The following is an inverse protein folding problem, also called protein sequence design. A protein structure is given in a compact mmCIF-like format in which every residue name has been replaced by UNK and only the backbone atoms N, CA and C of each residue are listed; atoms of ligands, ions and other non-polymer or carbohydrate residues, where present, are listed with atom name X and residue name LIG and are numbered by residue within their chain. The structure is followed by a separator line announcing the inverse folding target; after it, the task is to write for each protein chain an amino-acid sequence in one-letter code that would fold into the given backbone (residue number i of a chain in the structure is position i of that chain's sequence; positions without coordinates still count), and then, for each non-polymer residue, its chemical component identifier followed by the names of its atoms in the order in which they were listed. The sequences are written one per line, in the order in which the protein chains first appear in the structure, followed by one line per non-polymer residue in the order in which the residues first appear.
data_IF_871244290183
#
_entry.id   IF_871244290183
#
_cell.length_a   1.000
_cell.length_b   1.000
_cell.length_c   1.000
_cell.angle_alpha   90.00
_cell.angle_beta   90.00
_cell.angle_gamma   90.00
#
_symmetry.space_group_name_H-M   'P 1'
#
loop_
_entity.id
_entity.type
_entity.pdbx_description
1 polymer ?
#
# COMPACT_ATOMS: atom_id res chain seq x y z
N UNK A 1 -65.85 3.33 -52.50
CA UNK A 1 -64.97 2.74 -53.74
C UNK A 1 -65.59 1.39 -53.18
N UNK A 2 -66.42 0.20 -53.86
CA UNK A 2 -67.27 -1.05 -53.78
C UNK A 2 -66.16 -1.71 -53.55
N UNK A 3 -66.75 -2.42 -52.23
CA UNK A 3 -66.02 -3.89 -51.79
C UNK A 3 -65.10 -4.63 -53.45
N UNK A 4 -65.95 -5.59 -53.95
CA UNK A 4 -65.71 -5.75 -55.45
C UNK A 4 -64.51 -4.99 -55.94
N UNK A 5 -64.31 -3.74 -55.75
CA UNK A 5 -62.68 -3.08 -56.07
C UNK A 5 -61.50 -3.58 -55.45
N UNK A 6 -61.61 -3.47 -54.30
CA UNK A 6 -60.59 -3.14 -53.10
C UNK A 6 -60.79 -5.04 -52.93
N UNK A 7 -61.03 -6.08 -53.97
CA UNK A 7 -60.56 -7.54 -53.55
C UNK A 7 -59.77 -7.95 -55.15
N UNK A 8 -59.98 -6.92 -55.97
CA UNK A 8 -59.71 -7.25 -57.57
C UNK A 8 -58.28 -7.37 -57.27
N UNK A 9 -57.63 -8.80 -58.64
CA UNK A 9 -56.45 -8.89 -59.01
C UNK A 9 -56.75 -9.07 -60.25
N UNK A 10 -55.69 -8.97 -60.78
CA UNK A 10 -56.02 -8.82 -62.14
C UNK A 10 -54.18 -9.04 -62.76
N UNK A 11 -54.15 -9.24 -64.31
CA UNK A 11 -52.61 -9.19 -65.06
C UNK A 11 -52.75 -8.42 -65.58
N UNK A 12 -51.92 -7.37 -65.90
CA UNK A 12 -51.58 -6.39 -66.66
C UNK A 12 -51.19 -6.56 -67.96
N UNK A 13 -51.01 -5.99 -68.93
CA UNK A 13 -50.55 -6.82 -70.41
C UNK A 13 -48.84 -7.05 -70.71
N UNK A 14 -47.92 -6.41 -69.77
CA UNK A 14 -46.70 -6.31 -68.83
C UNK A 14 -46.28 -8.02 -68.32
N UNK A 15 -47.26 -8.65 -68.04
CA UNK A 15 -47.45 -9.71 -67.03
C UNK A 15 -47.38 -9.82 -65.75
N UNK A 16 -47.96 -8.47 -65.32
CA UNK A 16 -47.18 -8.00 -63.97
C UNK A 16 -49.21 -8.42 -63.05
N UNK A 17 -49.05 -9.14 -62.25
CA UNK A 17 -50.33 -9.18 -61.21
C UNK A 17 -49.96 -7.86 -60.05
N UNK A 18 -51.01 -6.84 -60.70
CA UNK A 18 -52.21 -6.06 -59.68
C UNK A 18 -52.79 -6.19 -58.72
N UNK A 19 -52.50 -5.97 -57.30
CA UNK A 19 -53.66 -5.90 -56.16
C UNK A 19 -54.20 -4.74 -55.56
N UNK A 20 -54.61 -4.94 -54.54
CA UNK A 20 -54.55 -3.18 -54.10
C UNK A 20 -54.35 -4.02 -52.47
N UNK A 21 -53.99 -3.04 -51.55
CA UNK A 21 -53.68 -3.29 -50.06
C UNK A 21 -55.27 -2.99 -49.10
N UNK A 22 -55.55 -3.02 -47.90
CA UNK A 22 -56.46 -2.92 -46.71
C UNK A 22 -56.58 -1.22 -47.53
N UNK A 23 -55.96 -0.76 -47.90
CA UNK A 23 -56.29 0.72 -47.61
C UNK A 23 -56.64 1.30 -49.21
N UNK A 24 -56.55 0.66 -50.04
CA UNK A 24 -56.53 0.56 -51.91
C UNK A 24 -55.67 1.31 -52.48
N UNK A 25 -54.30 0.70 -51.97
CA UNK A 25 -52.77 1.08 -52.73
C UNK A 25 -52.64 0.36 -53.59
N UNK A 26 -51.85 0.42 -54.59
CA UNK A 26 -51.65 -0.40 -55.38
C UNK A 26 -49.80 -1.25 -54.91
N UNK A 27 -49.56 -2.20 -55.22
CA UNK A 27 -48.09 -2.74 -55.15
C UNK A 27 -47.25 -1.80 -55.63
N UNK A 28 -46.38 -1.19 -54.98
CA UNK A 28 -45.15 0.17 -55.19
C UNK A 28 -43.90 -0.33 -56.27
N UNK A 29 -44.09 0.01 -57.25
CA UNK A 29 -42.89 -0.36 -58.23
C UNK A 29 -42.55 0.88 -58.73
N UNK A 30 -40.76 0.85 -58.49
CA UNK A 30 -40.17 2.34 -59.08
C UNK A 30 -38.49 2.13 -59.57
N UNK A 31 -38.53 2.71 -60.85
CA UNK A 31 -37.24 2.53 -61.74
C UNK A 31 -36.39 2.97 -60.88
N UNK A 32 -35.27 2.66 -60.13
CA UNK A 32 -33.98 4.09 -59.59
C UNK A 32 -33.25 4.32 -60.95
N UNK A 33 -33.29 5.93 -61.06
CA UNK A 33 -31.96 6.48 -62.34
C UNK A 33 -31.21 7.30 -61.91
N UNK A 34 -30.33 7.46 -62.78
CA UNK A 34 -29.05 8.28 -62.46
C UNK A 34 -29.59 9.08 -63.42
N UNK A 35 -29.36 10.63 -63.07
CA UNK A 35 -29.29 11.66 -64.04
C UNK A 35 -27.90 12.30 -64.29
N UNK A 36 -26.95 12.40 -65.39
CA UNK A 36 -25.66 12.94 -65.75
C UNK A 36 -26.01 14.15 -65.93
N UNK A 37 -25.46 14.70 -65.29
CA UNK A 37 -25.16 16.47 -66.02
C UNK A 37 -24.08 16.65 -66.83
N UNK A 38 -24.18 16.73 -68.40
CA UNK A 38 -22.81 17.34 -68.59
C UNK A 38 -22.78 19.36 -69.64
N UNK A 39 -21.42 18.95 -69.91
CA UNK A 39 -20.92 20.14 -70.21
C UNK A 39 -22.11 21.26 -70.84
N UNK A 40 -22.86 20.57 -71.50
CA UNK A 40 -23.97 21.01 -72.76
C UNK A 40 -25.25 21.01 -72.19
N UNK A 41 -25.54 21.36 -71.02
CA UNK A 41 -26.87 21.34 -70.53
C UNK A 41 -27.86 19.84 -70.86
N UNK A 42 -26.48 19.10 -71.53
CA UNK A 42 -27.30 17.72 -71.78
C UNK A 42 -27.46 16.67 -70.76
N UNK A 43 -28.48 16.57 -70.27
CA UNK A 43 -28.96 15.89 -68.83
C UNK A 43 -29.04 14.20 -69.39
N UNK A 44 -27.98 13.19 -69.15
CA UNK A 44 -28.13 11.67 -69.75
C UNK A 44 -28.67 10.81 -68.28
N UNK A 45 -30.31 10.50 -68.26
CA UNK A 45 -30.86 9.52 -67.81
C UNK A 45 -30.72 8.08 -68.11
N UNK A 46 -30.31 7.54 -67.13
CA UNK A 46 -30.04 5.79 -66.95
C UNK A 46 -30.78 5.38 -65.75
N UNK A 47 -31.35 4.18 -66.12
CA UNK A 47 -31.82 3.36 -65.58
C UNK A 47 -30.91 2.64 -65.00
N UNK A 48 -30.70 2.63 -63.52
CA UNK A 48 -30.03 1.69 -63.02
C UNK A 48 -30.27 0.46 -61.92
N UNK A 49 -31.38 1.02 -61.68
CA UNK A 49 -32.25 -0.29 -61.05
C UNK A 49 -33.44 -0.31 -61.02
N UNK A 50 -34.39 -1.00 -59.94
CA UNK A 50 -35.72 -0.96 -60.04
C UNK A 50 -35.94 -1.93 -58.04
N UNK A 51 -36.70 -1.06 -57.73
CA UNK A 51 -37.60 -1.05 -56.49
C UNK A 51 -38.97 -2.06 -56.63
N UNK A 52 -39.07 -3.10 -56.43
CA UNK A 52 -40.34 -4.11 -56.27
C UNK A 52 -41.08 -4.07 -54.66
N UNK A 53 -42.32 -4.06 -54.37
CA UNK A 53 -42.42 -4.31 -53.27
C UNK A 53 -43.58 -5.63 -53.17
N UNK A 54 -43.72 -6.57 -53.16
CA UNK A 54 -44.49 -7.41 -53.25
C UNK A 54 -45.15 -7.59 -51.82
N UNK A 55 -46.28 -8.82 -51.58
CA UNK A 55 -46.94 -8.95 -50.77
C UNK A 55 -46.69 -9.53 -49.33
N UNK A 56 -45.62 -9.94 -49.59
CA UNK A 56 -44.05 -10.68 -48.65
C UNK A 56 -43.08 -10.17 -48.72
N UNK A 57 -42.44 -9.77 -49.84
CA UNK A 57 -41.20 -9.48 -50.62
C UNK A 57 -40.72 -8.67 -50.79
N UNK A 58 -39.47 -7.58 -50.52
CA UNK A 58 -38.96 -6.17 -50.34
C UNK A 58 -37.86 -6.64 -51.66
N UNK A 59 -37.65 -6.31 -52.74
CA UNK A 59 -36.66 -6.64 -53.33
C UNK A 59 -36.36 -5.12 -54.21
N UNK A 60 -34.85 -4.56 -53.74
CA UNK A 60 -34.34 -3.83 -54.19
C UNK A 60 -33.25 -4.50 -55.39
N UNK A 61 -33.08 -4.18 -56.07
CA UNK A 61 -31.93 -4.47 -57.32
C UNK A 61 -31.44 -3.20 -57.93
N UNK A 62 -29.77 -2.92 -57.68
CA UNK A 62 -29.17 -2.03 -58.29
C UNK A 62 -28.21 -2.55 -58.94
N UNK A 63 -28.06 -2.13 -60.28
CA UNK A 63 -26.73 -2.53 -60.94
C UNK A 63 -25.50 -2.18 -60.83
N UNK A 64 -24.55 -2.58 -60.93
CA UNK A 64 -23.09 -2.71 -60.57
C UNK A 64 -22.99 -1.73 -59.62
N UNK A 65 -22.26 -1.72 -59.03
CA UNK A 65 -21.71 -0.37 -58.23
C UNK A 65 -20.79 0.97 -58.65
N UNK A 66 -20.18 0.10 -59.28
CA UNK A 66 -18.51 1.08 -60.01
C UNK A 66 -19.54 2.49 -60.81
N UNK A 67 -20.58 2.05 -61.02
CA UNK A 67 -21.17 3.17 -62.27
C UNK A 67 -22.00 3.95 -61.84
N UNK A 68 -22.68 3.99 -60.64
CA UNK A 68 -23.52 4.68 -60.13
C UNK A 68 -22.88 6.31 -59.78
N UNK A 69 -21.51 6.43 -59.09
CA UNK A 69 -21.12 7.56 -59.10
C UNK A 69 -20.18 7.83 -59.90
N UNK A 70 -19.76 7.08 -60.60
CA UNK A 70 -18.76 7.83 -62.16
C UNK A 70 -18.95 9.04 -62.71
N UNK A 71 -18.97 9.59 -63.35
CA UNK A 71 -17.54 9.70 -63.32
C UNK A 71 -17.07 10.89 -62.28
N UNK A 72 -17.73 11.65 -61.25
CA UNK A 72 -17.65 12.43 -60.36
C UNK A 72 -16.64 11.83 -58.66
N UNK A 73 -17.29 10.58 -58.81
CA UNK A 73 -16.84 9.87 -57.69
C UNK A 73 -16.46 8.12 -57.82
N UNK A 74 -14.87 7.71 -57.32
CA UNK A 74 -14.61 6.46 -57.51
C UNK A 74 -15.69 5.26 -57.09
N UNK A 75 -15.95 5.72 -55.71
CA UNK A 75 -17.09 4.99 -54.25
C UNK A 75 -18.10 6.06 -54.47
N UNK A 76 -18.84 5.68 -53.16
CA UNK A 76 -19.97 5.87 -52.85
C UNK A 76 -19.62 6.99 -51.81
N UNK A 77 -19.85 8.19 -51.98
CA UNK A 77 -19.55 9.28 -50.72
C UNK A 77 -20.20 9.01 -49.80
N UNK A 78 -19.62 8.80 -48.31
CA UNK A 78 -20.18 8.61 -47.04
C UNK A 78 -20.33 10.06 -46.33
N UNK A 79 -22.02 10.10 -46.22
CA UNK A 79 -22.42 11.14 -45.73
C UNK A 79 -22.56 10.74 -44.28
N UNK A 80 -21.22 11.19 -43.74
CA UNK A 80 -21.10 11.63 -42.15
C UNK A 80 -21.06 12.67 -41.82
N UNK A 81 -21.51 13.20 -40.77
CA UNK A 81 -20.90 14.74 -40.34
C UNK A 81 -19.76 14.81 -39.44
N UNK A 82 -19.66 13.89 -39.04
CA UNK A 82 -17.96 13.59 -38.43
C UNK A 82 -17.50 11.78 -38.40
N UNK A 83 -16.10 12.17 -38.48
CA UNK A 83 -15.42 11.02 -38.82
C UNK A 83 -16.29 9.99 -37.51
N UNK A 84 -16.45 8.88 -37.35
CA UNK A 84 -16.03 7.84 -36.13
C UNK A 84 -14.91 7.75 -35.63
N UNK A 85 -15.72 7.94 -33.77
CA UNK A 85 -14.23 8.03 -33.01
C UNK A 85 -13.66 6.89 -32.81
N UNK A 86 -12.05 7.70 -33.05
CA UNK A 86 -11.36 5.75 -32.70
C UNK A 86 -11.48 5.54 -31.26
N UNK A 87 -11.08 4.02 -30.93
CA UNK A 87 -10.81 3.43 -29.82
C UNK A 87 -10.24 4.72 -28.71
N UNK A 88 -10.70 4.55 -27.70
CA UNK A 88 -9.99 5.10 -26.29
C UNK A 88 -11.19 6.31 -26.81
N UNK A 89 -11.70 6.57 -27.01
CA UNK A 89 -12.70 7.53 -27.43
C UNK A 89 -14.13 7.10 -27.05
N UNK A 90 -15.19 7.90 -26.72
CA UNK A 90 -16.47 8.06 -26.19
C UNK A 90 -17.38 9.40 -27.48
N UNK A 91 -18.51 8.75 -27.52
CA UNK A 91 -18.96 10.26 -28.21
C UNK A 91 -19.74 11.05 -27.37
N UNK A 92 -19.72 12.44 -27.73
CA UNK A 92 -20.19 13.28 -26.86
C UNK A 92 -21.47 13.96 -27.04
N UNK A 93 -22.21 14.06 -26.99
CA UNK A 93 -22.96 15.14 -27.44
C UNK A 93 -23.53 16.49 -27.61
N UNK A 94 -23.07 17.28 -28.74
CA UNK A 94 -23.08 18.98 -29.37
C UNK A 94 -24.16 18.98 -29.43
N UNK A 95 -24.50 20.27 -28.17
CA UNK A 95 -25.97 21.40 -27.92
C UNK A 95 -26.16 21.55 -29.49
N UNK A 96 -27.55 21.64 -29.39
CA UNK A 96 -27.76 22.22 -30.67
C UNK A 96 -27.57 21.40 -32.07
N UNK A 97 -27.43 20.29 -32.52
CA UNK A 97 -26.90 19.72 -33.69
C UNK A 97 -27.70 18.36 -32.98
N UNK A 98 -27.95 17.72 -34.94
CA UNK A 98 -28.35 16.43 -34.66
C UNK A 98 -27.86 15.11 -33.75
N UNK A 99 -28.35 14.03 -33.83
CA UNK A 99 -27.68 12.89 -32.93
C UNK A 99 -26.53 12.59 -33.61
N UNK A 100 -26.54 12.49 -35.10
CA UNK A 100 -25.65 11.68 -35.86
C UNK A 100 -24.01 12.69 -36.02
N UNK A 101 -24.67 14.00 -35.33
CA UNK A 101 -22.89 14.49 -35.22
C UNK A 101 -22.91 14.76 -33.58
N UNK A 102 -21.41 14.39 -33.67
CA UNK A 102 -20.69 14.30 -32.20
C UNK A 102 -19.36 14.53 -32.09
N UNK A 103 -18.91 15.03 -31.02
CA UNK A 103 -17.69 14.66 -30.91
C UNK A 103 -16.92 13.97 -30.00
N UNK A 104 -15.60 13.46 -30.46
CA UNK A 104 -14.80 12.43 -29.76
C UNK A 104 -14.47 12.92 -28.61
N UNK A 105 -14.25 12.55 -27.43
CA UNK A 105 -13.96 13.19 -25.91
C UNK A 105 -13.00 11.58 -25.35
N UNK A 106 -12.23 11.84 -24.95
CA UNK A 106 -11.08 10.42 -24.52
C UNK A 106 -12.00 10.10 -23.39
N UNK A 107 -12.07 8.64 -23.21
CA UNK A 107 -12.71 8.17 -21.51
C UNK A 107 -11.65 8.34 -20.61
N UNK A 108 -12.48 8.54 -19.38
CA UNK A 108 -11.90 8.86 -18.02
C UNK A 108 -11.06 8.49 -17.46
N UNK A 109 -10.36 8.79 -16.67
CA UNK A 109 -9.11 7.70 -15.67
C UNK A 109 -9.94 6.69 -15.50
N UNK A 110 -9.47 5.48 -15.61
CA UNK A 110 -9.78 4.28 -15.37
C UNK A 110 -11.09 3.62 -16.06
N UNK A 111 -11.06 3.92 -17.00
CA UNK A 111 -12.50 3.66 -18.59
C UNK A 111 -11.48 3.22 -19.41
N UNK A 112 -11.91 2.87 -20.75
CA UNK A 112 -11.66 2.03 -21.65
C UNK A 112 -13.06 2.12 -23.09
N UNK A 113 -12.50 1.83 -24.22
CA UNK A 113 -13.21 1.96 -25.30
C UNK A 113 -12.23 1.00 -25.88
N UNK A 114 -12.61 -0.21 -26.32
CA UNK A 114 -12.14 -1.22 -27.31
C UNK A 114 -12.43 -0.88 -28.81
N UNK A 115 -13.97 -0.75 -28.99
CA UNK A 115 -14.66 -0.30 -30.36
C UNK A 115 -15.02 1.09 -30.71
N UNK A 116 -14.07 0.91 -31.96
CA UNK A 116 -14.46 2.44 -32.90
C UNK A 116 -16.28 2.85 -32.30
N UNK A 117 -16.31 3.99 -32.68
CA UNK A 117 -17.75 4.85 -32.20
C UNK A 117 -18.35 4.13 -31.20
N UNK A 118 -17.48 4.13 -30.32
CA UNK A 118 -18.12 3.86 -28.92
C UNK A 118 -19.28 4.79 -28.10
N UNK A 119 -20.26 4.84 -27.76
CA UNK A 119 -21.41 5.24 -27.16
C UNK A 119 -20.81 6.13 -25.46
N UNK A 120 -20.61 4.99 -24.79
CA UNK A 120 -19.79 4.81 -23.71
C UNK A 120 -18.28 4.23 -23.43
N UNK A 121 -17.61 4.84 -22.38
CA UNK A 121 -16.48 3.93 -21.98
C UNK A 121 -17.16 3.16 -20.90
N UNK A 122 -16.04 1.95 -20.64
CA UNK A 122 -16.34 0.90 -19.58
C UNK A 122 -14.98 0.68 -18.52
N UNK A 123 -15.64 0.94 -17.25
CA UNK A 123 -14.92 0.75 -16.10
C UNK A 123 -14.29 -0.55 -16.12
N UNK A 124 -12.48 -0.36 -15.81
CA UNK A 124 -11.68 -1.47 -16.41
C UNK A 124 -11.95 -2.13 -14.56
N UNK A 125 -11.72 -3.18 -14.40
CA UNK A 125 -11.71 -4.40 -13.10
C UNK A 125 -10.64 -3.22 -11.86
N UNK A 126 -10.68 -3.66 -10.88
CA UNK A 126 -10.17 -3.23 -9.54
C UNK A 126 -8.38 -3.54 -9.53
N UNK A 127 -8.03 -4.31 -10.55
CA UNK A 127 -7.05 -5.62 -10.34
C UNK A 127 -5.95 -5.07 -11.45
N UNK A 128 -7.03 -3.95 -12.20
CA UNK A 128 -6.21 -3.47 -13.77
C UNK A 128 -6.50 -1.97 -13.71
N UNK A 129 -5.61 -1.74 -14.68
CA UNK A 129 -5.58 -0.36 -14.98
C UNK A 129 -5.30 0.23 -16.50
N UNK A 130 -5.79 1.13 -16.88
CA UNK A 130 -6.01 1.78 -18.13
C UNK A 130 -4.89 1.68 -18.92
N UNK A 131 -4.21 1.51 -20.42
CA UNK A 131 -3.09 1.30 -21.04
C UNK A 131 -3.34 3.23 -21.31
N UNK A 132 -2.41 3.48 -21.50
CA UNK A 132 -2.39 5.18 -21.88
C UNK A 132 -2.62 5.48 -23.07
N UNK A 133 -3.37 4.81 -24.15
CA UNK A 133 -4.22 5.31 -25.49
C UNK A 133 -5.74 4.85 -24.59
N UNK A 134 -6.35 4.12 -23.55
CA UNK A 134 -7.18 4.30 -23.16
C UNK A 134 -8.28 2.92 -23.82
N UNK A 135 -7.11 1.98 -24.23
CA UNK A 135 -8.14 1.11 -25.06
C UNK A 135 -8.07 -0.31 -24.42
N UNK A 136 -7.10 -0.57 -23.75
CA UNK A 136 -7.17 -1.78 -22.79
C UNK A 136 -7.14 -1.70 -21.51
N UNK A 137 -7.18 -2.52 -20.59
CA UNK A 137 -7.06 -2.78 -19.33
C UNK A 137 -5.85 -3.55 -18.97
N UNK A 138 -5.14 -3.28 -18.70
CA UNK A 138 -3.22 -3.45 -18.60
C UNK A 138 -3.42 -3.90 -16.92
N UNK A 139 -3.09 -5.14 -16.54
CA UNK A 139 -2.45 -5.52 -14.65
C UNK A 139 -1.59 -4.27 -14.02
N UNK A 140 -2.46 -3.89 -13.16
CA UNK A 140 -1.63 -3.15 -11.73
C UNK A 140 0.11 -3.38 -11.50
N UNK A 141 0.56 -3.00 -11.49
CA UNK A 141 2.09 -3.12 -10.98
C UNK A 141 1.62 -3.76 -9.20
N UNK A 142 2.67 -4.57 -9.17
CA UNK A 142 2.66 -4.66 -7.36
C UNK A 142 3.61 -3.94 -6.84
N UNK A 143 3.14 -3.76 -5.18
CA UNK A 143 4.17 -2.43 -4.91
C UNK A 143 4.41 -3.38 -3.43
N UNK A 144 5.26 -3.08 -3.05
CA UNK A 144 5.98 -3.31 -1.56
C UNK A 144 7.59 -3.07 -1.20
N UNK A 145 7.60 -3.17 -0.32
CA UNK A 145 9.16 -2.58 0.09
C UNK A 145 9.87 -4.21 -0.15
N UNK A 146 10.22 -4.08 -1.29
CA UNK A 146 11.96 -4.88 -1.65
C UNK A 146 12.42 -4.95 -1.12
N UNK A 147 13.69 -6.12 -0.88
CA UNK A 147 14.74 -5.86 -0.93
C UNK A 147 15.71 -5.33 -1.73
N UNK A 148 15.39 -5.62 -2.96
CA UNK A 148 15.71 -5.07 -4.17
C UNK A 148 15.75 -3.34 -4.43
N UNK A 149 14.58 -3.14 -3.78
CA UNK A 149 14.68 -1.64 -3.33
C UNK A 149 15.85 -0.83 -3.15
N UNK A 150 16.40 -0.03 -3.15
CA UNK A 150 17.37 0.84 -2.65
C UNK A 150 17.22 1.34 -0.97
N UNK A 151 15.77 1.35 -0.88
CA UNK A 151 15.20 1.70 0.43
C UNK A 151 15.52 0.09 1.16
N UNK A 152 14.91 -0.67 1.26
CA UNK A 152 14.63 -1.96 1.88
C UNK A 152 16.28 -2.35 1.80
N UNK A 153 16.80 -2.50 0.97
CA UNK A 153 18.42 -3.18 0.99
C UNK A 153 18.97 -2.08 1.94
N UNK A 154 19.46 -0.72 2.05
CA UNK A 154 19.93 -0.18 2.84
C UNK A 154 19.13 -0.33 4.49
N UNK A 155 17.79 -0.34 4.53
CA UNK A 155 17.63 -0.69 6.03
C UNK A 155 17.99 -2.44 6.82
N UNK A 156 17.71 -3.11 5.50
CA UNK A 156 17.92 -4.48 6.00
C UNK A 156 19.70 -4.32 5.62
N UNK A 157 20.60 -3.65 5.03
CA UNK A 157 22.02 -3.47 5.50
C UNK A 157 22.60 -2.85 6.86
N UNK A 158 21.74 -2.28 7.44
CA UNK A 158 22.02 -1.09 8.22
C UNK A 158 21.42 -1.91 9.59
N UNK A 159 20.46 -2.93 9.89
CA UNK A 159 19.65 -3.80 10.51
C UNK A 159 21.06 -5.41 11.08
N UNK A 160 21.44 -5.64 9.70
CA UNK A 160 22.38 -6.70 10.41
C UNK A 160 23.99 -6.10 10.49
N UNK A 161 24.67 -5.05 10.29
CA UNK A 161 25.53 -4.50 10.61
C UNK A 161 25.42 -3.84 12.06
N UNK A 162 23.85 -3.56 12.60
CA UNK A 162 23.54 -3.60 14.04
C UNK A 162 23.41 -4.66 14.98
N UNK A 163 23.05 -5.74 14.17
CA UNK A 163 22.70 -7.10 14.68
C UNK A 163 24.54 -7.51 15.31
N UNK A 164 25.39 -7.47 14.27
CA UNK A 164 26.90 -7.61 14.28
C UNK A 164 27.68 -7.16 15.24
N UNK A 165 27.28 -5.86 15.30
CA UNK A 165 28.10 -4.65 16.13
C UNK A 165 27.62 -5.31 17.63
N UNK A 166 26.23 -5.49 17.73
CA UNK A 166 25.64 -5.86 19.04
C UNK A 166 26.54 -7.44 19.64
N UNK A 167 26.24 -8.39 19.02
CA UNK A 167 26.76 -9.84 18.89
C UNK A 167 27.98 -9.73 19.56
N UNK A 168 28.75 -8.80 18.74
CA UNK A 168 30.39 -8.92 19.16
C UNK A 168 30.59 -8.00 20.90
N UNK A 169 29.76 -6.68 20.92
CA UNK A 169 29.50 -6.31 22.09
C UNK A 169 28.72 -7.08 23.56
N UNK A 170 27.88 -8.28 22.92
CA UNK A 170 27.55 -9.84 23.80
C UNK A 170 28.83 -10.43 24.20
N UNK A 171 29.52 -10.68 23.30
CA UNK A 171 30.75 -11.58 23.39
C UNK A 171 31.68 -11.41 24.03
N UNK A 172 31.92 -9.53 24.09
CA UNK A 172 33.15 -9.24 25.12
C UNK A 172 32.43 -9.02 26.30
N UNK A 173 30.99 -8.53 26.53
CA UNK A 173 30.07 -8.71 27.97
C UNK A 173 30.42 -10.32 28.42
N UNK A 174 30.14 -11.55 27.51
CA UNK A 174 30.45 -12.68 28.41
C UNK A 174 31.51 -13.50 28.64
N UNK A 175 32.96 -12.81 27.99
CA UNK A 175 34.04 -13.23 27.93
C UNK A 175 34.43 -12.16 28.94
N UNK A 176 34.40 -10.58 29.47
CA UNK A 176 34.73 -10.38 30.69
C UNK A 176 33.70 -10.42 31.68
N UNK A 177 32.89 -11.74 31.98
CA UNK A 177 31.92 -11.35 32.61
C UNK A 177 32.24 -11.57 34.44
N UNK A 178 33.48 -11.86 34.99
CA UNK A 178 33.99 -11.58 35.87
C UNK A 178 34.41 -10.37 36.35
N UNK A 179 34.48 -9.53 35.00
CA UNK A 179 35.17 -8.06 35.38
C UNK A 179 34.25 -7.04 36.33
N UNK A 180 34.90 -6.26 37.60
CA UNK A 180 34.16 -5.40 38.24
C UNK A 180 33.69 -4.50 37.59
N UNK A 181 33.42 -3.73 36.43
CA UNK A 181 32.84 -3.34 35.31
C UNK A 181 31.51 -4.09 35.25
N UNK A 182 31.54 -5.45 34.67
CA UNK A 182 30.69 -6.26 34.25
C UNK A 182 29.55 -6.38 35.24
N UNK A 183 30.22 -6.93 36.42
CA UNK A 183 29.75 -7.52 37.57
C UNK A 183 28.73 -6.38 38.17
N UNK A 184 29.46 -5.06 38.49
CA UNK A 184 28.73 -3.95 38.97
C UNK A 184 27.22 -3.02 38.03
N UNK A 185 27.28 -3.97 36.93
CA UNK A 185 25.99 -2.97 36.04
C UNK A 185 25.45 -4.61 35.62
N UNK A 186 24.72 -5.28 37.11
CA UNK A 186 23.92 -6.27 36.67
C UNK A 186 23.63 -6.58 35.62
N UNK A 187 24.86 -7.87 35.13
CA UNK A 187 24.69 -8.58 34.46
C UNK A 187 23.73 -9.23 33.92
N UNK A 188 22.97 -10.07 34.22
CA UNK A 188 22.06 -10.89 33.80
C UNK A 188 21.10 -9.62 33.42
N UNK A 189 20.64 -8.23 33.73
CA UNK A 189 20.27 -7.45 32.62
C UNK A 189 20.73 -6.94 31.38
N UNK A 190 21.91 -6.65 31.67
CA UNK A 190 22.65 -5.75 30.81
C UNK A 190 22.94 -6.93 29.47
N UNK A 191 22.95 -8.41 29.54
CA UNK A 191 22.99 -9.49 28.57
C UNK A 191 21.40 -9.87 28.24
N UNK A 192 20.39 -9.61 29.07
CA UNK A 192 19.10 -9.54 28.23
C UNK A 192 18.23 -8.46 27.46
N UNK A 193 19.31 -7.18 27.99
CA UNK A 193 19.10 -6.03 27.36
C UNK A 193 19.53 -6.19 25.27
N UNK A 194 21.21 -6.73 25.62
CA UNK A 194 21.56 -7.21 24.42
C UNK A 194 21.07 -7.97 23.53
N UNK A 195 20.45 -9.29 24.16
CA UNK A 195 19.86 -9.97 23.22
C UNK A 195 18.29 -9.35 22.98
N UNK A 196 18.16 -8.50 23.59
CA UNK A 196 16.68 -8.22 23.15
C UNK A 196 16.96 -6.80 21.97
N UNK A 197 18.05 -6.47 21.91
CA UNK A 197 18.31 -5.72 21.16
C UNK A 197 18.55 -6.14 19.80
N UNK A 198 19.54 -7.28 19.79
CA UNK A 198 19.95 -8.37 18.42
C UNK A 198 18.54 -8.62 17.87
N UNK A 199 17.68 -9.14 18.75
CA UNK A 199 16.56 -9.69 18.37
C UNK A 199 15.13 -8.46 17.25
N UNK A 200 15.73 -7.51 17.81
CA UNK A 200 14.90 -6.43 17.53
C UNK A 200 15.61 -5.71 16.65
N UNK A 201 16.96 -5.72 16.23
CA UNK A 201 17.11 -5.51 14.48
C UNK A 201 17.18 -6.76 13.86
N UNK A 202 16.62 -8.01 14.14
CA UNK A 202 16.78 -9.42 13.18
C UNK A 202 15.17 -8.94 13.03
N UNK A 203 14.03 -8.49 13.68
CA UNK A 203 12.38 -8.73 13.48
C UNK A 203 12.02 -7.55 12.58
N UNK A 204 13.03 -6.67 12.65
CA UNK A 204 13.06 -5.38 11.06
C UNK A 204 12.73 -6.37 9.55
N UNK A 205 13.37 -7.25 10.08
CA UNK A 205 13.75 -8.02 8.20
C UNK A 205 12.30 -8.59 8.60
N UNK A 206 11.05 -8.98 9.11
CA UNK A 206 10.12 -9.41 9.14
C UNK A 206 9.45 -8.57 8.01
N UNK A 207 9.54 -6.65 8.53
CA UNK A 207 8.56 -5.66 7.90
C UNK A 207 9.18 -6.01 6.37
N UNK A 208 10.24 -6.48 5.93
CA UNK A 208 11.12 -6.05 4.42
C UNK A 208 10.39 -7.27 3.55
N UNK A 209 10.18 -7.41 2.55
CA UNK A 209 10.07 -8.51 1.43
C UNK A 209 8.31 -8.36 1.34
N UNK A 210 7.58 -9.54 0.32
CA UNK A 210 6.67 -10.00 0.06
C UNK A 210 5.73 -10.24 0.97
N UNK A 211 4.69 -9.99 1.59
CA UNK A 211 3.87 -9.82 3.02
C UNK A 211 3.12 -10.94 2.57
N UNK A 212 3.32 -12.05 3.37
CA UNK A 212 3.19 -13.53 3.30
C UNK A 212 1.69 -12.87 4.99
N UNK A 213 1.03 -14.18 4.67
CA UNK A 213 0.06 -14.19 5.66
C UNK A 213 0.85 -14.19 7.57
N UNK A 214 1.86 -15.11 7.15
CA UNK A 214 2.50 -15.30 8.24
C UNK A 214 3.86 -14.08 9.22
N UNK A 215 3.55 -13.76 8.25
CA UNK A 215 4.54 -12.23 8.24
C UNK A 215 4.34 -11.31 8.73
N UNK A 216 3.06 -11.29 7.94
CA UNK A 216 1.81 -10.00 9.11
C UNK A 216 1.41 -10.19 10.31
N UNK A 217 1.21 -11.64 10.80
CA UNK A 217 1.03 -12.18 12.26
C UNK A 217 1.95 -11.94 13.04
N UNK A 218 3.45 -12.20 12.67
CA UNK A 218 4.34 -12.12 13.66
C UNK A 218 5.29 -10.90 13.72
N UNK A 219 4.83 -9.83 12.66
CA UNK A 219 5.66 -8.88 12.44
C UNK A 219 5.91 -7.88 13.62
N UNK A 220 4.28 -7.65 13.85
CA UNK A 220 3.41 -6.75 14.84
C UNK A 220 4.23 -7.36 16.43
N UNK A 221 3.82 -8.30 16.54
CA UNK A 221 3.86 -9.81 17.76
C UNK A 221 5.04 -9.51 18.14
N UNK A 222 6.14 -9.68 17.55
CA UNK A 222 7.62 -10.53 17.62
C UNK A 222 8.12 -8.72 18.01
N UNK A 223 8.13 -8.32 17.30
CA UNK A 223 8.12 -6.34 17.72
C UNK A 223 7.41 -5.94 18.89
N UNK A 224 6.84 -6.11 18.91
CA UNK A 224 6.05 -5.33 20.38
C UNK A 224 6.73 -6.22 21.69
N UNK A 225 7.15 -7.37 22.17
CA UNK A 225 7.46 -8.68 23.19
C UNK A 225 8.52 -7.85 23.02
N UNK A 226 9.49 -8.19 21.97
CA UNK A 226 10.76 -7.96 22.15
C UNK A 226 11.43 -6.93 22.66
N UNK A 227 10.50 -5.88 22.20
CA UNK A 227 10.87 -4.37 22.26
C UNK A 227 10.25 -4.15 23.88
N UNK A 228 9.31 -4.90 24.37
CA UNK A 228 9.10 -5.21 25.87
C UNK A 228 10.19 -4.99 26.70
N UNK A 229 10.37 -6.47 26.27
CA UNK A 229 11.73 -7.08 26.72
C UNK A 229 12.95 -5.75 26.96
N UNK A 230 13.09 -5.08 26.02
CA UNK A 230 14.46 -4.43 26.23
C UNK A 230 14.07 -3.12 26.78
N UNK A 231 12.72 -2.59 26.98
CA UNK A 231 12.27 -1.40 27.61
C UNK A 231 11.99 -1.48 29.11
N UNK A 232 11.76 -2.72 29.57
CA UNK A 232 11.60 -3.33 30.45
C UNK A 232 12.47 -3.98 31.74
N UNK A 233 13.70 -4.00 31.00
CA UNK A 233 15.07 -4.31 31.23
C UNK A 233 15.81 -2.93 31.70
N UNK A 234 15.30 -1.62 30.87
CA UNK A 234 16.17 -1.02 31.58
C UNK A 234 14.83 -0.14 32.37
N UNK A 235 13.94 -0.21 32.50
CA UNK A 235 13.20 0.37 33.66
C UNK A 235 13.65 -0.56 34.58
N UNK A 236 13.26 -2.00 34.84
CA UNK A 236 14.05 -3.00 35.60
C UNK A 236 15.56 -1.87 37.22
N UNK A 237 16.59 -1.66 35.93
CA UNK A 237 18.16 -1.32 35.85
C UNK A 237 18.09 -0.09 36.88
N UNK A 238 16.93 0.87 36.06
CA UNK A 238 17.01 2.61 36.55
C UNK A 238 16.21 2.00 38.16
N UNK A 239 15.48 1.30 38.18
CA UNK A 239 14.40 0.91 39.49
C UNK A 239 15.12 0.41 40.55
N UNK A 240 15.94 -0.41 40.37
CA UNK A 240 17.18 -1.04 41.24
C UNK A 240 18.41 -0.29 41.92
N UNK A 241 18.53 0.87 41.22
CA UNK A 241 19.55 2.06 41.35
C UNK A 241 18.59 2.71 42.23
N UNK A 242 17.53 3.56 42.09
CA UNK A 242 16.50 4.07 43.19
C UNK A 242 16.56 3.52 44.47
N UNK A 243 16.12 2.09 44.38
CA UNK A 243 15.86 1.33 45.45
C UNK A 243 17.25 1.30 46.50
N UNK A 244 18.27 0.55 45.40
CA UNK A 244 19.73 0.57 45.90
C UNK A 244 20.09 1.97 46.84
N UNK A 245 19.66 3.02 46.46
CA UNK A 245 19.78 4.23 46.96
C UNK A 245 18.83 4.98 48.37
N UNK A 246 17.83 4.31 48.27
CA UNK A 246 16.86 4.45 49.09
C UNK A 246 16.69 3.60 50.03
N UNK A 247 17.95 2.43 50.32
CA UNK A 247 17.52 1.39 51.06
C UNK A 247 19.07 1.51 51.82
N UNK A 248 19.85 2.85 51.66
CA UNK A 248 21.03 3.13 52.39
C UNK A 248 20.51 3.95 53.40
N UNK A 249 19.65 4.77 53.30
CA UNK A 249 18.73 5.76 54.11
C UNK A 249 18.46 4.76 55.74
N UNK A 250 18.64 5.40 56.54
CA UNK A 250 18.39 4.26 58.05
C UNK A 250 16.65 4.60 58.25
N UNK A 251 16.05 3.38 58.62
CA UNK A 251 14.54 3.20 58.70
C UNK A 251 13.90 2.59 57.41
N UNK A 252 14.60 2.30 56.50
CA UNK A 252 14.21 2.31 55.19
C UNK A 252 13.78 0.42 55.03
N UNK A 253 12.44 0.37 54.89
CA UNK A 253 11.68 -0.84 54.64
C UNK A 253 11.88 -1.77 53.37
N UNK A 254 12.99 -0.84 52.23
CA UNK A 254 13.13 -1.00 50.50
C UNK A 254 14.46 -2.05 51.09
N UNK A 255 14.92 -2.22 52.01
CA UNK A 255 16.10 -3.25 52.10
C UNK A 255 15.91 -4.50 51.78
N UNK A 256 14.69 -5.19 52.16
CA UNK A 256 14.21 -6.55 51.77
C UNK A 256 14.22 -6.82 50.32
N UNK A 257 14.15 -5.53 49.41
CA UNK A 257 14.28 -5.62 48.13
C UNK A 257 14.91 -5.18 47.10
N UNK A 258 16.24 -5.07 47.75
CA UNK A 258 17.71 -4.90 47.26
C UNK A 258 18.11 -6.30 46.33
N UNK A 259 17.97 -6.69 45.46
CA UNK A 259 18.42 -7.72 44.82
C UNK A 259 17.46 -7.92 43.27
N UNK A 260 18.49 -8.79 42.47
CA UNK A 260 18.45 -9.22 41.22
C UNK A 260 17.22 -9.76 40.86
N UNK A 261 16.54 -10.75 41.48
CA UNK A 261 15.71 -11.43 41.74
C UNK A 261 14.37 -10.19 41.45
N UNK A 262 14.39 -9.38 41.95
CA UNK A 262 13.18 -8.51 42.48
C UNK A 262 13.36 -7.87 40.56
N UNK A 263 14.22 -7.49 39.90
CA UNK A 263 14.14 -6.85 38.49
C UNK A 263 14.12 -7.74 37.25
N UNK A 264 14.31 -9.23 37.48
CA UNK A 264 14.06 -10.10 36.70
C UNK A 264 12.39 -10.68 36.84
N UNK A 265 12.14 -10.48 37.52
CA UNK A 265 10.28 -10.81 38.05
C UNK A 265 9.95 -9.32 37.73
N UNK A 266 9.90 -8.08 37.75
CA UNK A 266 9.58 -7.06 36.47
C UNK A 266 9.41 -7.29 35.37
N UNK A 267 10.60 -7.61 34.83
CA UNK A 267 10.88 -7.90 33.06
C UNK A 267 9.94 -9.11 32.86
N UNK A 268 9.61 -10.03 33.59
CA UNK A 268 8.80 -11.00 33.29
C UNK A 268 7.42 -10.68 33.39
N UNK A 269 6.68 -10.07 34.41
CA UNK A 269 5.28 -9.07 34.76
C UNK A 269 5.25 -8.30 33.38
N UNK A 270 5.83 -7.44 33.03
CA UNK A 270 5.80 -6.59 31.67
C UNK A 270 5.52 -7.07 30.53
N UNK A 271 6.31 -8.26 30.60
CA UNK A 271 6.50 -9.11 29.01
C UNK A 271 5.46 -9.65 29.31
N UNK A 272 4.52 -10.29 30.32
CA UNK A 272 3.29 -10.96 30.47
C UNK A 272 2.16 -10.31 30.15
N UNK A 273 2.20 -9.09 30.53
CA UNK A 273 1.16 -7.89 30.02
C UNK A 273 1.12 -8.04 28.44
N UNK A 274 2.34 -7.73 27.72
CA UNK A 274 1.79 -7.45 26.23
C UNK A 274 1.96 -8.48 25.74
N UNK A 275 2.47 -9.73 26.11
CA UNK A 275 1.74 -11.17 25.29
C UNK A 275 0.16 -11.25 25.87
N UNK A 276 -0.17 -11.06 27.05
CA UNK A 276 -1.65 -10.84 26.72
C UNK A 276 -2.76 -9.96 25.73
N UNK A 277 -2.04 -9.07 26.28
CA UNK A 277 -2.52 -7.47 24.39
C UNK A 277 -2.46 -8.47 23.43
N UNK A 278 -1.09 -9.17 22.97
CA UNK A 278 -1.14 -9.69 21.80
C UNK A 278 -1.44 -10.75 21.64
N UNK A 279 -1.86 -12.17 22.24
CA UNK A 279 -2.87 -13.02 22.19
C UNK A 279 -3.68 -12.49 21.96
N UNK A 280 -4.48 -11.22 22.85
CA UNK A 280 -6.56 -10.98 22.63
C UNK A 280 -6.33 -10.49 21.16
N UNK A 281 -5.19 -9.19 20.88
CA UNK A 281 -5.39 -9.00 19.44
C UNK A 281 -5.29 -10.12 18.41
N UNK A 282 -4.55 -11.23 18.51
CA UNK A 282 -4.85 -11.93 17.21
C UNK A 282 -5.77 -13.67 17.73
N UNK A 283 -6.63 -13.57 18.41
CA UNK A 283 -7.80 -13.75 19.02
C UNK A 283 -8.94 -13.26 18.72
N UNK A 284 -8.69 -11.65 18.74
CA UNK A 284 -10.18 -11.04 18.19
C UNK A 284 -9.71 -10.37 16.20
N UNK A 285 -8.94 -9.98 16.12
CA UNK A 285 -8.88 -9.75 15.09
C UNK A 285 -7.62 -9.09 14.51
N UNK A 286 -6.90 -10.39 14.00
CA UNK A 286 -5.10 -10.96 13.38
C UNK A 286 -5.06 -9.60 12.08
N UNK A 287 -3.84 -9.43 12.18
CA UNK A 287 -3.10 -8.86 11.15
C UNK A 287 -3.64 -9.81 9.86
N UNK A 288 -3.81 -9.28 9.03
CA UNK A 288 -4.20 -10.27 7.37
C UNK A 288 -3.42 -9.76 6.49
N UNK A 289 -2.82 -9.99 5.20
CA UNK A 289 -2.56 -9.40 4.09
C UNK A 289 -3.61 -9.02 3.45
N UNK A 290 -3.33 -7.60 2.98
CA UNK A 290 -4.28 -6.73 2.30
C UNK A 290 -3.50 -6.36 0.86
N UNK A 291 -4.56 -6.07 -0.49
CA UNK A 291 -4.54 -5.79 -1.25
C UNK A 291 -4.72 -4.10 -1.80
N UNK A 292 -4.84 -3.34 -1.30
CA UNK A 292 -5.11 -1.86 -1.38
C UNK A 292 -4.93 -1.45 -3.35
N UNK A 293 -6.18 -2.08 -3.55
CA UNK A 293 -6.49 -1.66 -5.71
C UNK A 293 -6.52 0.26 -5.14
N UNK A 294 -6.82 0.70 -4.14
CA UNK A 294 -8.03 1.77 -4.46
C UNK A 294 -6.73 3.44 -4.09
N UNK A 295 -5.92 2.95 -3.37
CA UNK A 295 -5.53 4.45 -3.12
C UNK A 295 -4.46 4.29 -4.28
N UNK A 296 -3.72 4.12 -4.71
CA UNK A 296 -3.29 4.72 -6.25
C UNK A 296 -3.65 3.56 -7.46
N UNK A 297 -3.74 4.69 -8.46
CA UNK A 297 -4.31 4.79 -9.77
C UNK A 297 -3.55 3.56 -10.39
N UNK A 298 -2.31 3.45 -10.47
CA UNK A 298 -0.97 2.49 -11.49
C UNK A 298 -0.85 1.57 -10.44
N UNK A 299 -0.83 1.57 -9.32
CA UNK A 299 -0.39 0.54 -8.44
C UNK A 299 -1.32 -0.25 -7.42
N UNK A 300 -1.10 -1.57 -7.09
CA UNK A 300 -1.62 -2.59 -6.01
C UNK A 300 -0.58 -2.01 -4.95
N UNK A 301 -0.82 -1.67 -4.11
CA UNK A 301 -0.31 -1.75 -2.48
C UNK A 301 -0.52 -3.06 -1.81
N UNK A 302 0.47 -3.82 -1.80
CA UNK A 302 0.34 -5.17 -0.54
C UNK A 302 0.96 -4.90 0.44
N UNK A 303 0.33 -4.67 1.25
CA UNK A 303 0.11 -4.54 2.66
C UNK A 303 -0.29 -5.74 3.82
N UNK A 304 0.36 -5.20 4.87
CA UNK A 304 -0.35 -6.04 6.20
C UNK A 304 -1.73 -4.87 6.71
N UNK A 305 -2.59 -5.08 6.50
CA UNK A 305 -3.37 -5.04 7.32
C UNK A 305 -3.69 -5.01 8.77
N UNK A 306 -3.35 -3.99 9.78
CA UNK A 306 -3.24 -4.59 11.66
C UNK A 306 -4.96 -5.27 11.67
N UNK A 307 -5.58 -4.92 10.99
CA UNK A 307 -6.93 -5.64 11.60
C UNK A 307 -8.08 -4.87 12.43
N UNK A 308 -7.09 -4.42 13.20
CA UNK A 308 -7.55 -3.47 14.48
C UNK A 308 -6.81 -2.16 15.12
N UNK A 309 -7.53 -1.37 14.79
CA UNK A 309 -6.36 0.41 14.71
C UNK A 309 -6.39 0.27 16.57
N UNK A 310 -7.61 -0.23 17.17
CA UNK A 310 -7.08 -0.14 18.82
C UNK A 310 -6.36 -0.51 19.56
N UNK A 311 -6.20 -2.38 18.85
CA UNK A 311 -5.23 -3.14 19.53
C UNK A 311 -3.32 -2.58 19.24
N UNK A 312 -3.35 -2.24 17.91
CA UNK A 312 -2.27 -1.70 17.45
C UNK A 312 -1.90 -0.43 18.58
N UNK A 313 -2.51 0.58 18.37
CA UNK A 313 -2.62 1.49 19.61
C UNK A 313 -2.37 1.44 20.91
N UNK A 314 -3.18 0.32 21.19
CA UNK A 314 -3.06 -0.49 22.54
C UNK A 314 -1.30 -0.70 22.75
N UNK A 315 -1.01 -1.59 21.98
CA UNK A 315 0.30 -1.97 22.26
C UNK A 315 1.67 -0.95 22.07
N UNK A 316 1.08 -0.41 21.36
CA UNK A 316 2.24 1.38 21.26
C UNK A 316 2.19 1.96 22.55
N UNK A 317 0.45 2.19 22.43
CA UNK A 317 0.27 2.88 23.82
C UNK A 317 0.96 2.20 25.65
N UNK A 318 1.03 0.55 25.30
CA UNK A 318 1.69 -0.27 26.20
C UNK A 318 3.19 0.12 26.42
N UNK A 319 3.94 0.34 25.24
CA UNK A 319 5.40 0.12 25.27
C UNK A 319 5.64 1.86 25.45
N UNK A 320 4.61 2.75 25.52
CA UNK A 320 4.86 4.31 25.20
C UNK A 320 4.73 4.41 26.76
N UNK A 321 3.97 3.79 27.75
CA UNK A 321 3.55 4.23 28.82
C UNK A 321 5.46 3.47 29.98
N UNK A 322 5.49 2.24 29.35
CA UNK A 322 6.61 1.64 29.90
C UNK A 322 7.56 2.53 29.82
N UNK A 323 8.40 3.28 28.10
CA UNK A 323 9.15 3.83 28.11
C UNK A 323 8.91 5.44 28.97
N UNK A 324 7.72 5.92 29.52
CA UNK A 324 8.04 7.21 30.06
C UNK A 324 8.38 6.66 31.92
N UNK A 325 7.52 5.77 32.13
CA UNK A 325 7.82 5.13 33.26
C UNK A 325 9.59 4.99 33.03
N UNK A 326 10.21 4.23 32.56
CA UNK A 326 11.89 4.15 32.39
C UNK A 326 12.34 5.46 32.24
N UNK A 327 11.92 6.77 31.68
CA UNK A 327 12.28 8.07 31.81
C UNK A 327 12.02 8.51 32.64
N UNK A 328 11.07 8.66 33.29
CA UNK A 328 10.78 9.19 34.85
C UNK A 328 12.31 8.59 35.96
N UNK A 329 12.06 7.15 35.86
CA UNK A 329 12.88 6.11 36.83
C UNK A 329 14.28 6.71 36.48
N UNK A 330 14.72 7.20 35.14
CA UNK A 330 16.20 7.46 34.82
C UNK A 330 16.39 8.96 35.31
N UNK A 331 15.65 9.98 34.93
CA UNK A 331 15.74 11.25 35.72
C UNK A 331 15.95 11.47 36.84
N UNK A 332 15.02 10.83 37.77
CA UNK A 332 15.18 10.72 39.01
C UNK A 332 16.40 10.07 39.55
N UNK A 333 16.98 8.70 38.47
CA UNK A 333 18.20 8.47 39.19
C UNK A 333 19.59 9.33 38.80
N UNK A 334 19.32 10.34 37.82
CA UNK A 334 20.74 11.08 37.17
C UNK A 334 21.67 11.80 38.23
N UNK A 335 21.03 12.12 39.10
CA UNK A 335 21.44 12.90 40.38
C UNK A 335 22.30 12.35 41.35
N UNK A 336 21.71 10.74 41.42
CA UNK A 336 22.30 9.55 42.19
C UNK A 336 23.90 9.63 42.18
N UNK A 337 25.06 10.08 43.08
CA UNK A 337 26.18 9.10 42.55
C UNK A 337 26.24 7.76 42.37
N UNK A 338 26.15 7.70 40.94
CA UNK A 338 26.42 6.37 40.13
C UNK A 338 27.73 6.02 39.73
N UNK A 339 28.38 5.02 39.81
CA UNK A 339 29.26 4.25 39.29
C UNK A 339 29.60 4.87 37.21
N UNK A 340 30.65 5.56 37.19
CA UNK A 340 30.61 6.22 35.72
C UNK A 340 29.61 6.75 35.43
N UNK A 341 28.99 7.70 36.01
CA UNK A 341 27.53 8.23 35.19
C UNK A 341 26.96 7.67 34.84
N UNK A 342 26.35 6.06 35.04
CA UNK A 342 25.86 5.12 34.15
C UNK A 342 24.09 5.78 34.35
N UNK A 343 23.53 6.26 35.24
CA UNK A 343 22.30 6.68 35.39
C UNK A 343 22.00 7.91 34.17
N UNK A 344 23.14 9.14 33.96
CA UNK A 344 23.37 9.85 32.93
C UNK A 344 22.95 9.24 31.42
N UNK A 345 23.69 8.11 31.25
CA UNK A 345 23.78 7.74 29.93
C UNK A 345 22.53 7.07 29.54
N UNK A 346 21.45 6.42 30.79
CA UNK A 346 20.71 5.91 30.66
C UNK A 346 19.37 6.79 30.23
N UNK A 347 19.35 8.19 31.04
CA UNK A 347 18.37 8.80 30.65
C UNK A 347 18.60 9.55 29.52
N UNK A 348 19.82 9.55 28.74
CA UNK A 348 20.05 10.54 27.58
C UNK A 348 19.81 9.62 26.71
N UNK A 349 19.79 7.86 26.82
CA UNK A 349 19.03 6.56 26.13
C UNK A 349 18.03 6.93 25.73
N UNK A 350 17.28 7.09 26.91
CA UNK A 350 15.36 6.75 27.25
C UNK A 350 14.85 8.42 26.61
N UNK A 351 15.72 9.53 27.12
CA UNK A 351 15.08 10.51 26.13
C UNK A 351 15.48 10.66 24.28
N UNK A 352 16.24 9.78 23.80
CA UNK A 352 16.66 9.62 22.38
C UNK A 352 15.38 8.98 22.15
N UNK A 353 15.10 7.45 23.00
CA UNK A 353 14.13 6.36 22.48
C UNK A 353 12.74 7.15 22.91
N UNK A 354 12.79 8.26 23.54
CA UNK A 354 11.01 9.11 23.27
C UNK A 354 11.07 9.92 22.67
N UNK A 355 12.00 10.56 22.09
CA UNK A 355 11.85 11.48 20.62
C UNK A 355 11.62 10.59 19.29
N UNK A 356 11.97 9.85 19.35
CA UNK A 356 11.82 8.99 18.16
C UNK A 356 10.57 8.33 18.03
N UNK A 357 9.99 7.94 18.93
CA UNK A 357 8.65 7.61 18.92
C UNK A 357 7.83 8.65 19.24
N UNK A 358 7.96 9.58 19.72
CA UNK A 358 7.04 11.03 19.39
C UNK A 358 7.03 11.20 18.25
N UNK A 359 7.86 11.15 17.15
CA UNK A 359 8.65 11.65 15.79
C UNK A 359 7.66 10.67 15.08
N UNK A 360 7.80 9.29 15.50
CA UNK A 360 7.18 8.07 14.71
C UNK A 360 5.24 8.32 14.20
N UNK A 361 4.77 8.44 15.33
CA UNK A 361 3.63 9.07 15.44
C UNK A 361 2.87 9.55 13.98
N UNK A 362 3.09 10.55 14.06
CA UNK A 362 2.72 11.80 12.88
C UNK A 362 3.50 10.97 11.78
N UNK A 363 4.48 10.79 11.44
CA UNK A 363 5.15 10.15 10.38
C UNK A 363 4.45 9.25 9.49
N UNK A 364 4.03 7.85 10.32
CA UNK A 364 2.99 7.43 10.59
C UNK A 364 1.97 7.18 9.70
N UNK A 365 0.98 8.34 10.60
CA UNK A 365 -0.05 8.73 9.92
C UNK A 365 -0.04 9.05 8.31
N UNK A 366 1.35 10.17 8.07
CA UNK A 366 1.32 11.01 7.02
C UNK A 366 1.88 9.99 5.74
N UNK A 367 2.53 8.95 6.16
CA UNK A 367 3.09 7.70 5.18
C UNK A 367 1.86 6.81 4.71
N UNK A 368 1.70 6.71 3.55
CA UNK A 368 1.18 5.46 2.92
C UNK A 368 1.98 4.39 1.99
N UNK A 369 1.65 3.05 1.90
CA UNK A 369 2.23 2.02 1.47
C UNK A 369 3.58 1.91 1.80
N UNK A 370 4.56 1.72 0.86
CA UNK A 370 5.71 1.20 1.21
C UNK A 370 6.43 1.95 2.17
N UNK A 371 6.47 3.48 2.21
CA UNK A 371 7.32 4.15 2.99
C UNK A 371 6.35 4.05 4.08
N UNK A 372 5.48 4.00 4.85
CA UNK A 372 4.61 3.73 5.68
C UNK A 372 6.02 2.72 6.53
N UNK A 373 6.01 1.48 6.32
CA UNK A 373 6.48 0.79 6.79
C UNK A 373 8.08 0.58 6.56
N UNK A 374 8.40 1.77 5.85
CA UNK A 374 9.48 2.05 6.07
C UNK A 374 10.47 3.25 7.36
N UNK A 375 9.38 3.90 7.79
CA UNK A 375 9.04 4.62 8.69
C UNK A 375 8.99 3.82 10.27
N UNK A 376 8.62 2.74 10.40
CA UNK A 376 7.99 2.11 11.40
C UNK A 376 9.65 1.72 11.51
N UNK A 377 10.37 0.80 10.49
CA UNK A 377 11.58 0.09 10.69
C UNK A 377 12.68 1.24 10.76
N UNK A 378 12.93 2.07 10.50
CA UNK A 378 13.93 3.28 11.04
C UNK A 378 13.31 3.95 12.70
N UNK A 379 12.03 4.06 12.95
CA UNK A 379 12.16 4.07 14.22
C UNK A 379 12.54 3.32 15.16
N UNK A 380 12.43 1.92 15.17
CA UNK A 380 12.76 0.66 15.94
C UNK A 380 14.33 0.57 15.64
N UNK A 381 14.75 0.74 14.39
CA UNK A 381 16.30 0.63 14.51
C UNK A 381 17.04 1.66 15.02
N UNK A 382 16.35 3.03 14.80
CA UNK A 382 17.43 4.09 15.37
C UNK A 382 17.03 3.77 16.86
N UNK A 383 15.57 3.79 17.74
CA UNK A 383 15.49 3.83 18.98
C UNK A 383 16.17 3.11 19.50
N UNK A 384 16.73 2.02 19.03
CA UNK A 384 17.43 0.14 19.17
C UNK A 384 18.92 0.69 19.41
N UNK A 385 19.15 1.66 18.58
CA UNK A 385 20.64 1.82 17.89
C UNK A 385 21.45 2.92 19.38
N UNK A 386 19.97 3.91 19.95
CA UNK A 386 20.33 4.67 20.68
C UNK A 386 20.49 3.64 21.98
N UNK A 387 19.96 3.29 22.28
CA UNK A 387 19.77 2.13 23.32
C UNK A 387 21.50 1.42 23.47
N UNK A 388 21.83 1.04 22.42
CA UNK A 388 23.04 0.24 21.85
C UNK A 388 24.13 1.36 22.51
N UNK A 389 24.33 2.15 21.70
CA UNK A 389 25.15 3.11 21.87
C UNK A 389 25.66 4.01 23.20
N UNK A 390 24.56 4.48 23.83
CA UNK A 390 24.77 5.11 24.90
C UNK A 390 24.96 4.47 25.93
N UNK A 391 24.02 3.35 26.18
CA UNK A 391 24.56 2.37 27.34
C UNK A 391 25.56 1.53 27.28
N UNK A 392 26.06 1.22 26.28
CA UNK A 392 27.30 0.52 26.40
C UNK A 392 28.69 1.18 25.43
N UNK A 393 28.17 1.62 24.43
CA UNK A 393 29.62 2.42 24.12
C UNK A 393 30.43 2.77 25.06
N UNK A 394 29.92 3.50 26.10
CA UNK A 394 31.13 4.02 27.03
C UNK A 394 31.80 3.02 27.83
N UNK A 395 30.96 1.64 28.04
CA UNK A 395 31.35 0.53 28.61
C UNK A 395 32.73 -0.14 28.06
N UNK A 396 32.48 -0.78 26.25
CA UNK A 396 33.02 -1.32 25.93
C UNK A 396 34.55 -0.01 25.69
N UNK A 397 33.90 1.11 25.37
CA UNK A 397 35.50 1.93 25.69
C UNK A 397 36.75 2.05 26.99
N UNK A 398 35.89 1.80 28.26
CA UNK A 398 36.74 1.93 29.46
C UNK A 398 37.01 0.37 29.48
N UNK A 399 36.27 -0.89 28.66
CA UNK A 399 37.23 -2.13 28.73
C UNK A 399 38.56 -2.11 27.80
N UNK A 400 38.42 -1.64 26.73
CA UNK A 400 39.08 -1.70 25.52
C UNK A 400 40.52 -0.64 25.65
N UNK A 401 40.25 0.60 25.83
CA UNK A 401 40.79 1.90 25.75
C UNK A 401 41.63 2.20 27.49
N UNK A 402 40.59 2.14 28.35
CA UNK A 402 41.55 2.34 29.73
C UNK A 402 41.02 1.23 30.82
N UNK A 403 41.69 -0.19 30.53
CA UNK A 403 41.48 -1.38 31.55
C UNK A 403 42.11 -1.18 32.75
N UNK A 404 42.40 0.14 33.57
CA UNK A 404 43.22 0.63 34.52
C UNK A 404 41.91 0.67 35.40
N UNK A 405 40.85 1.05 34.84
CA UNK A 405 39.74 1.59 35.34
C UNK A 405 38.49 0.37 35.85
N UNK A 406 39.27 -0.64 35.44
CA UNK A 406 38.89 -2.26 35.41
C UNK A 406 39.22 -3.04 36.81
N UNK A 407 40.31 -2.41 37.49
CA UNK A 407 41.21 -3.27 38.72
C UNK A 407 40.00 -3.04 40.30
N UNK A 408 39.50 -3.70 40.77
CA UNK A 408 39.35 -3.80 42.15
C UNK A 408 39.63 -2.27 43.00
N UNK A 409 40.61 -2.11 42.89
CA UNK A 409 40.98 -1.02 43.85
C UNK A 409 41.04 0.41 43.38
N UNK A 410 40.21 0.38 42.20
CA UNK A 410 39.77 1.98 41.75
C UNK A 410 38.18 2.34 42.14
N UNK A 411 37.59 0.75 41.92
CA UNK A 411 35.98 0.60 41.93
C UNK A 411 35.71 0.75 43.60
N UNK A 412 36.47 0.69 43.98
CA UNK A 412 36.23 0.57 45.68
C UNK A 412 36.32 2.47 46.18
N UNK A 413 37.26 2.83 45.71
CA UNK A 413 37.41 4.23 45.86
C UNK A 413 36.50 5.58 45.37
N UNK A 414 35.76 5.41 44.71
CA UNK A 414 34.68 5.95 44.13
C UNK A 414 32.82 5.74 44.33
#
# INVERSE_FOLDING_TARGET
INNYLRRATFTMSSGDIQYFDEYGDPPARFDIIKCLFLPNNLIDIRKMGYFNMSKNDKYLNINNSADLWKPYFEKAPESLCNAPCAPGHRKSKIEGKPLCCYTCVQCADGEISNTTDAATCVKCPDDKRTNIQRTDCIPKTINYLSYMDTLGASLTSIALILFIITLTVLIIFVKYWETPIVKGNNQNLSCLLLISLMLCFLCTLLFIGRPTQICCLLRQVTFGIVFTISVSCLLAKTLIVIIAFNATKPGSKLKKYVGTQLSIILVIVCSVGETIISAAWMASNPPFQEADTSSETDTIILQCNEGSIMFFFCIIGYMGTLALLSFMAAFLAKDFPDRFNEAKNITFSMLVFCSVWVAFVPAYLSSKGRRMVAVEIFAILSSSTGLLGCIFAPKCYIIFIRPELNKKENVARH
#
